data_IF_455993984330
#
_entry.id   IF_455993984330
#
_cell.length_a   1.000
_cell.length_b   1.000
_cell.length_c   1.000
_cell.angle_alpha   90.00
_cell.angle_beta   90.00
_cell.angle_gamma   90.00
#
_symmetry.space_group_name_H-M   'P 1'
#
loop_
_entity.id
_entity.type
_entity.pdbx_description
1 polymer ?
#
# COMPACT_ATOMS: atom_id res chain seq x y z
N UNK A 1 4.68 -22.27 -8.63
CA UNK A 1 4.80 -20.96 -9.59
C UNK A 1 3.95 -19.60 -8.43
N UNK A 2 4.77 -19.13 -8.32
CA UNK A 2 4.97 -18.09 -7.21
C UNK A 2 3.96 -17.11 -7.68
N UNK A 3 2.90 -17.41 -7.61
CA UNK A 3 1.36 -16.35 -7.61
C UNK A 3 1.99 -14.90 -7.86
N UNK A 4 2.18 -14.11 -8.65
CA UNK A 4 3.10 -12.98 -8.58
C UNK A 4 2.00 -11.61 -7.78
N UNK A 5 2.90 -11.10 -6.91
CA UNK A 5 2.10 -10.26 -6.52
C UNK A 5 2.14 -9.11 -7.42
N UNK A 6 0.64 -8.62 -7.80
CA UNK A 6 0.28 -7.35 -8.78
C UNK A 6 1.41 -6.37 -9.06
N UNK A 7 2.68 -6.30 -9.75
CA UNK A 7 3.15 -5.54 -9.70
C UNK A 7 3.08 -3.90 -9.85
N UNK A 8 1.69 -3.78 -10.52
CA UNK A 8 1.43 -2.25 -10.70
C UNK A 8 0.18 -2.04 -9.88
N UNK A 9 -0.66 -2.98 -9.42
CA UNK A 9 -1.95 -2.59 -8.40
C UNK A 9 -1.46 -2.46 -6.62
N UNK A 10 -0.67 -3.38 -6.95
CA UNK A 10 0.00 -4.01 -5.22
C UNK A 10 0.80 -2.61 -4.49
N UNK A 11 1.76 -2.27 -5.18
CA UNK A 11 2.53 -1.64 -4.60
C UNK A 11 2.02 0.02 -4.97
N UNK A 12 1.03 0.41 -5.57
CA UNK A 12 0.10 1.59 -4.89
C UNK A 12 -0.80 1.27 -4.17
N UNK A 13 -1.62 0.47 -3.52
CA UNK A 13 -2.81 0.27 -2.53
C UNK A 13 -1.73 0.44 -1.25
N UNK A 14 -0.30 -0.34 -1.28
CA UNK A 14 0.24 -0.25 -0.25
C UNK A 14 0.95 1.40 -0.06
N UNK A 15 1.92 1.62 -0.77
CA UNK A 15 1.83 3.17 -0.76
C UNK A 15 0.95 4.02 -0.19
N UNK A 16 -0.60 3.79 -0.85
CA UNK A 16 -1.84 4.56 -0.29
C UNK A 16 -2.13 4.25 1.22
N UNK A 17 -2.06 3.24 1.63
CA UNK A 17 -2.01 2.79 3.20
C UNK A 17 -1.27 3.31 4.00
N UNK A 18 -0.15 3.32 3.16
CA UNK A 18 0.85 4.03 4.38
C UNK A 18 0.68 5.55 4.67
N UNK A 19 0.56 6.08 3.46
CA UNK A 19 -0.29 7.77 3.79
C UNK A 19 -1.26 7.88 4.65
N UNK A 20 -2.19 7.01 4.83
CA UNK A 20 -3.78 6.79 5.36
C UNK A 20 -3.26 7.05 6.99
N UNK A 21 -2.43 5.74 7.28
CA UNK A 21 -1.97 5.49 8.46
C UNK A 21 -1.46 6.87 9.07
N UNK A 22 -0.23 7.30 8.63
CA UNK A 22 0.57 8.70 8.78
C UNK A 22 -0.11 9.86 9.10
N UNK A 23 -1.18 10.32 8.09
CA UNK A 23 -2.46 11.08 8.39
C UNK A 23 -2.88 10.70 9.21
N UNK A 24 -3.77 9.71 9.97
CA UNK A 24 -4.46 9.24 11.08
C UNK A 24 -3.55 9.28 12.40
N UNK A 25 -2.19 9.40 12.25
CA UNK A 25 -1.23 9.39 13.39
C UNK A 25 -1.03 10.70 13.95
N UNK A 26 -1.33 11.53 13.37
CA UNK A 26 -1.46 12.99 14.09
C UNK A 26 -2.90 13.71 14.76
N UNK A 27 -3.93 12.61 14.46
CA UNK A 27 -4.64 13.38 14.99
C UNK A 27 -5.10 12.40 16.38
#
# INVERSE_FOLDING_TARGET
MSGGYGGGFALLVVLFILLVIIGASWI
#
